data_IF_107216751861
#
_entry.id   IF_107216751861
#
_cell.length_a   1.000
_cell.length_b   1.000
_cell.length_c   1.000
_cell.angle_alpha   90.00
_cell.angle_beta   90.00
_cell.angle_gamma   90.00
#
_symmetry.space_group_name_H-M   'P 1'
#
loop_
_entity.id
_entity.type
_entity.pdbx_description
1 polymer ?
#
# COMPACT_ATOMS: atom_id res chain seq x y z
N UNK A 1 17.98 -0.15 -11.73
CA UNK A 1 16.74 -1.17 -12.04
C UNK A 1 15.13 0.16 -11.36
N UNK A 2 14.03 -0.20 -11.72
CA UNK A 2 13.17 0.70 -11.53
C UNK A 2 12.15 -0.11 -10.70
N UNK A 3 11.53 0.69 -9.75
CA UNK A 3 10.62 0.41 -8.77
C UNK A 3 9.51 1.30 -9.21
N UNK A 4 8.23 1.25 -9.60
CA UNK A 4 7.01 1.41 -9.37
C UNK A 4 6.07 1.57 -8.44
N UNK A 5 5.68 2.75 -7.74
CA UNK A 5 5.10 2.80 -6.89
C UNK A 5 3.46 2.73 -7.53
N UNK A 6 2.32 2.21 -7.24
CA UNK A 6 1.34 2.38 -8.01
C UNK A 6 0.50 2.83 -6.54
N UNK A 7 0.04 4.24 -6.37
CA UNK A 7 -0.44 5.10 -4.89
C UNK A 7 -1.71 5.09 -5.46
N UNK A 8 -2.48 5.89 -4.65
CA UNK A 8 -4.07 6.51 -4.61
C UNK A 8 -3.78 7.47 -5.20
N UNK A 9 -3.08 8.61 -4.54
CA UNK A 9 -2.56 10.31 -4.79
C UNK A 9 -0.89 10.19 -4.21
N UNK A 10 0.27 10.86 -4.86
CA UNK A 10 0.90 10.72 -4.34
C UNK A 10 0.91 12.00 -2.79
N UNK A 11 0.45 13.09 -3.38
CA UNK A 11 0.14 13.74 -1.65
C UNK A 11 -0.48 13.10 -0.77
N UNK A 12 -0.94 11.97 -0.79
CA UNK A 12 -1.97 11.38 0.13
C UNK A 12 -1.13 11.06 1.78
N UNK A 13 -1.25 11.27 2.65
CA UNK A 13 -0.38 10.97 3.51
C UNK A 13 0.30 9.96 3.79
N UNK A 14 -0.74 8.46 3.60
CA UNK A 14 0.17 7.46 3.64
C UNK A 14 1.31 7.00 2.42
N UNK A 15 1.40 7.96 1.53
CA UNK A 15 2.20 7.98 0.13
C UNK A 15 3.21 8.58 0.67
N UNK A 16 3.25 10.01 1.65
CA UNK A 16 4.22 10.33 2.09
C UNK A 16 5.16 10.40 2.99
N UNK A 17 3.98 9.31 3.79
CA UNK A 17 5.12 8.52 5.16
C UNK A 17 5.71 7.45 4.88
N UNK A 18 4.97 6.19 3.87
CA UNK A 18 5.29 4.91 3.50
C UNK A 18 5.58 4.97 2.76
N UNK A 19 5.97 5.46 1.78
CA UNK A 19 6.65 5.48 -0.04
C UNK A 19 7.73 6.47 0.02
N UNK A 20 6.93 7.61 -0.37
CA UNK A 20 8.07 8.45 -0.85
C UNK A 20 9.09 8.95 -0.07
N UNK A 21 9.28 8.34 1.41
CA UNK A 21 10.52 8.61 1.93
C UNK A 21 11.79 7.93 1.99
N UNK A 22 11.13 6.67 1.39
CA UNK A 22 12.30 5.49 1.08
C UNK A 22 13.06 6.08 0.01
N UNK A 23 12.55 6.72 -1.09
CA UNK A 23 13.15 6.97 -2.73
C UNK A 23 14.77 7.32 -2.74
N UNK A 24 15.15 7.68 -0.79
CA UNK A 24 16.89 8.04 -1.29
C UNK A 24 17.48 6.88 -0.94
N UNK A 25 17.20 6.26 0.09
CA UNK A 25 17.68 4.65 0.40
C UNK A 25 17.56 4.13 -0.86
N UNK A 26 16.70 3.96 -1.77
CA UNK A 26 16.51 3.38 -2.39
C UNK A 26 17.54 3.59 -3.61
N UNK A 27 17.56 4.58 -3.93
CA UNK A 27 18.26 5.57 -4.94
C UNK A 27 19.96 4.85 -4.58
N UNK A 28 20.64 4.96 -3.26
CA UNK A 28 21.57 4.44 -2.96
C UNK A 28 22.43 3.20 -3.36
N UNK A 29 21.05 2.57 -3.63
CA UNK A 29 20.99 1.11 -3.76
C UNK A 29 20.82 0.74 -5.44
N UNK A 30 20.84 1.82 -6.27
CA UNK A 30 20.65 1.94 -7.71
C UNK A 30 18.90 1.17 -7.87
N UNK A 31 18.27 1.59 -6.74
CA UNK A 31 17.16 1.60 -7.47
C UNK A 31 16.42 3.06 -7.05
N UNK A 32 15.26 2.81 -8.66
CA UNK A 32 15.20 4.53 -8.96
C UNK A 32 13.29 4.34 -8.62
N UNK A 33 12.44 4.75 -7.88
CA UNK A 33 11.95 4.84 -6.96
C UNK A 33 10.75 5.83 -7.89
N UNK A 34 9.53 5.22 -8.41
CA UNK A 34 8.48 6.16 -9.35
C UNK A 34 7.47 5.91 -8.78
N UNK A 35 6.90 7.24 -8.12
CA UNK A 35 5.76 7.34 -7.81
C UNK A 35 4.44 7.71 -8.60
N UNK A 36 3.37 6.81 -9.01
CA UNK A 36 2.23 7.00 -9.78
C UNK A 36 0.75 6.90 -9.05
N UNK A 37 0.08 8.11 -9.68
CA UNK A 37 -1.03 7.35 -8.77
C UNK A 37 -1.94 6.93 -9.93
N UNK A 38 -2.82 5.63 -9.16
CA UNK A 38 -3.88 4.69 -9.74
C UNK A 38 -4.80 5.47 -10.84
N UNK A 39 -4.80 5.46 -12.39
CA UNK A 39 -5.44 5.56 -12.96
C UNK A 39 -6.83 6.19 -13.22
N UNK A 40 -7.35 7.32 -13.44
CA UNK A 40 -8.91 7.61 -12.98
C UNK A 40 -9.58 6.77 -14.26
N UNK A 41 -10.80 6.39 -14.60
CA UNK A 41 -11.35 5.43 -15.69
C UNK A 41 -10.56 4.17 -15.68
N UNK A 42 -11.80 3.44 -16.43
CA UNK A 42 -11.60 1.83 -16.75
C UNK A 42 -10.25 1.67 -17.67
N UNK A 43 -10.31 2.06 -18.94
CA UNK A 43 -9.19 2.12 -19.93
C UNK A 43 -7.89 2.51 -20.07
N UNK A 44 -7.71 3.59 -19.06
CA UNK A 44 -7.26 4.44 -18.68
C UNK A 44 -6.02 3.40 -17.65
N UNK A 45 -6.49 3.12 -16.40
CA UNK A 45 -6.24 2.10 -15.80
C UNK A 45 -5.84 0.65 -16.30
N UNK A 46 -6.25 0.24 -17.67
CA UNK A 46 -5.86 -0.56 -18.04
C UNK A 46 -4.76 -0.62 -18.65
N UNK A 47 -4.56 0.63 -19.39
CA UNK A 47 -3.03 1.04 -19.96
C UNK A 47 -2.11 1.18 -18.91
N UNK A 48 -2.36 1.64 -17.94
CA UNK A 48 -1.38 2.03 -17.03
C UNK A 48 -0.82 0.55 -16.56
N UNK A 49 -2.15 -0.14 -16.30
CA UNK A 49 -1.85 -1.80 -15.22
C UNK A 49 -0.34 -2.25 -16.70
N UNK A 50 -0.84 -2.27 -17.39
CA UNK A 50 -0.17 -2.74 -18.99
C UNK A 50 0.94 -2.21 -19.09
N UNK A 51 1.09 -1.07 -19.23
CA UNK A 51 2.33 -0.24 -19.11
C UNK A 51 3.35 -0.35 -17.55
N UNK A 52 2.54 -1.32 -16.66
CA UNK A 52 3.97 -1.17 -15.51
C UNK A 52 4.74 -2.15 -15.43
N UNK A 53 4.18 -3.02 -16.65
CA UNK A 53 5.93 -4.31 -17.03
C UNK A 53 7.10 -3.50 -17.05
N UNK A 54 6.96 -2.30 -17.57
CA UNK A 54 8.31 -1.75 -17.90
C UNK A 54 9.31 -1.85 -16.62
N UNK A 55 8.78 -1.75 -15.09
CA UNK A 55 9.25 -1.71 -13.98
C UNK A 55 9.50 -3.15 -13.51
N UNK A 56 11.12 -3.04 -12.90
CA UNK A 56 11.22 -4.52 -12.52
C UNK A 56 10.34 -4.66 -11.81
N UNK A 57 10.16 -4.07 -10.00
CA UNK A 57 9.48 -4.34 -9.29
C UNK A 57 8.57 -3.22 -8.83
N UNK A 58 6.65 -3.63 -8.84
CA UNK A 58 5.39 -3.13 -8.22
C UNK A 58 5.65 -2.62 -7.33
N UNK A 59 5.06 -1.63 -6.54
CA UNK A 59 4.24 -1.99 -5.25
C UNK A 59 3.34 -1.44 -5.35
N UNK A 60 2.15 -2.32 -4.69
CA UNK A 60 0.80 -1.90 -4.86
C UNK A 60 0.67 -1.13 -3.38
N UNK A 61 0.63 0.23 -3.09
CA UNK A 61 0.24 0.41 -2.20
C UNK A 61 -1.17 0.72 -1.76
N UNK A 62 -1.76 0.59 -0.88
CA UNK A 62 -3.28 -0.23 0.06
C UNK A 62 -4.27 0.56 -0.84
N UNK A 63 -4.72 -0.64 -1.77
CA UNK A 63 -5.68 -0.41 -2.80
C UNK A 63 -5.91 -2.21 -3.17
N UNK A 64 -6.76 -2.27 -2.97
CA UNK A 64 -7.65 -3.53 -2.65
C UNK A 64 -8.06 -3.20 -5.02
N UNK A 65 -8.03 -3.87 -5.72
CA UNK A 65 -8.44 -4.05 -7.10
C UNK A 65 -9.15 -4.95 -7.40
N UNK A 66 -10.56 -4.76 -8.07
CA UNK A 66 -11.12 -5.46 -9.02
C UNK A 66 -10.20 -6.90 -9.60
N UNK A 67 -10.48 -8.02 -9.23
CA UNK A 67 -9.47 -9.50 -9.29
C UNK A 67 -9.38 -9.10 -11.12
N UNK A 68 -10.41 -8.73 -12.03
CA UNK A 68 -9.94 -8.73 -13.00
C UNK A 68 -8.49 -8.06 -13.26
N UNK A 69 -8.42 -6.49 -12.97
CA UNK A 69 -7.59 -5.64 -12.84
C UNK A 69 -6.24 -6.13 -12.19
N UNK A 70 -6.30 -6.79 -10.49
CA UNK A 70 -5.03 -7.33 -10.06
C UNK A 70 -4.94 -8.64 -11.11
N UNK A 71 -5.76 -9.01 -11.83
CA UNK A 71 -4.96 -10.22 -12.75
C UNK A 71 -3.77 -9.24 -14.01
N UNK A 72 -4.43 -8.64 -14.50
CA UNK A 72 -3.80 -7.53 -15.64
C UNK A 72 -2.65 -7.23 -14.56
N UNK A 73 -2.63 -6.52 -13.66
CA UNK A 73 -1.06 -6.28 -12.77
C UNK A 73 -0.25 -7.41 -12.79
N UNK A 74 -0.54 -8.40 -12.21
CA UNK A 74 -0.03 -9.74 -11.71
C UNK A 74 0.81 -10.16 -12.87
N UNK A 75 -0.05 -10.45 -14.17
CA UNK A 75 0.69 -10.77 -15.35
C UNK A 75 1.41 -10.01 -16.00
N UNK A 76 1.34 -8.35 -15.60
CA UNK A 76 2.92 -7.52 -15.92
C UNK A 76 3.96 -7.22 -15.09
N UNK A 77 3.60 -7.58 -13.53
CA UNK A 77 4.60 -7.49 -12.98
C UNK A 77 5.34 -8.60 -12.66
N UNK A 78 6.94 -8.16 -13.10
CA UNK A 78 8.34 -9.56 -12.97
C UNK A 78 8.54 -9.34 -11.29
N UNK A 79 8.05 -8.30 -10.17
CA UNK A 79 7.86 -8.36 -8.96
C UNK A 79 7.09 -7.62 -8.71
N UNK A 80 6.16 -8.12 -7.87
CA UNK A 80 4.71 -7.50 -7.05
C UNK A 80 4.84 -7.38 -5.51
N UNK A 81 4.97 -6.00 -4.92
CA UNK A 81 5.13 -6.08 -3.81
C UNK A 81 3.96 -5.22 -3.09
N UNK A 82 2.76 -5.65 -2.36
CA UNK A 82 1.62 -5.25 -2.02
C UNK A 82 1.89 -4.90 -0.43
N UNK A 83 1.78 -3.22 -0.34
CA UNK A 83 2.18 -2.55 0.96
C UNK A 83 0.67 -2.63 1.82
N UNK A 84 0.52 -3.32 2.30
CA UNK A 84 -0.74 -3.28 3.70
C UNK A 84 -0.43 -1.60 4.64
N UNK A 85 -1.00 -0.73 4.75
CA UNK A 85 -1.18 0.26 5.54
C UNK A 85 -2.16 0.25 6.55
N UNK A 86 -3.23 0.21 5.88
CA UNK A 86 -4.58 0.38 6.49
C UNK A 86 -5.58 -1.18 6.84
N UNK A 87 -6.44 -1.39 7.95
CA UNK A 87 -7.10 -2.67 7.56
C UNK A 87 -8.06 -2.97 6.48
N UNK A 88 -7.73 -2.22 5.18
CA UNK A 88 -8.53 -2.56 4.04
C UNK A 88 -9.77 -3.36 3.61
N UNK A 89 -9.44 -4.56 4.40
CA UNK A 89 -10.67 -5.27 4.59
C UNK A 89 -11.44 -5.50 5.28
N UNK A 90 -11.69 -4.32 6.27
CA UNK A 90 -12.75 -3.87 6.80
C UNK A 90 -13.35 -2.38 6.49
N UNK A 91 -14.77 -2.50 6.91
CA UNK A 91 -15.43 -1.10 6.97
C UNK A 91 -14.74 -0.05 7.33
N UNK A 92 -14.76 0.61 6.48
CA UNK A 92 -14.53 2.08 7.86
C UNK A 92 -15.76 2.06 9.45
N UNK A 93 -15.27 2.92 10.45
CA UNK A 93 -15.76 2.63 12.05
C UNK A 93 -16.85 4.22 11.35
N UNK A 94 -17.08 4.50 10.88
CA UNK A 94 -17.64 5.86 10.31
C UNK A 94 -19.14 4.84 9.57
N UNK A 95 -19.19 3.79 8.97
CA UNK A 95 -20.17 3.23 8.04
C UNK A 95 -20.95 2.67 8.91
N UNK A 96 -22.34 2.33 8.54
CA UNK A 96 -23.86 2.25 9.10
C UNK A 96 -23.66 0.68 8.98
N UNK A 97 -23.00 -0.20 8.30
CA UNK A 97 -22.88 -1.64 8.55
C UNK A 97 -21.55 -1.91 8.67
N UNK A 98 -21.85 -3.60 9.30
CA UNK A 98 -20.89 -4.26 9.94
C UNK A 98 -19.68 -3.56 9.21
N UNK A 99 -18.37 -3.71 10.12
CA UNK A 99 -17.09 -3.41 9.67
C UNK A 99 -16.36 -5.15 9.09
N UNK A 100 -17.34 -6.14 8.59
CA UNK A 100 -16.93 -7.00 7.67
C UNK A 100 -17.66 -7.01 6.61
N UNK A 101 -16.68 -7.03 5.64
CA UNK A 101 -16.97 -6.85 4.19
C UNK A 101 -16.49 -8.41 3.19
N UNK A 102 -17.49 -9.14 3.04
CA UNK A 102 -16.54 -10.22 2.61
C UNK A 102 -15.95 -9.80 1.34
N UNK A 103 -16.61 -9.26 0.01
CA UNK A 103 -15.70 -8.48 -1.03
C UNK A 103 -14.42 -7.91 -0.49
N UNK A 104 -14.32 -6.87 0.39
CA UNK A 104 -13.06 -6.33 0.37
C UNK A 104 -12.12 -7.21 1.07
N UNK A 105 -12.41 -8.26 1.99
CA UNK A 105 -11.87 -9.22 2.60
C UNK A 105 -11.50 -10.15 1.02
N UNK A 106 -12.49 -10.69 -0.05
CA UNK A 106 -11.71 -11.91 -1.02
C UNK A 106 -10.77 -10.68 -1.41
N UNK A 107 -10.91 -9.70 -1.81
CA UNK A 107 -10.08 -8.70 -2.69
C UNK A 107 -8.70 -8.33 -1.98
N UNK A 108 -8.51 -8.34 -0.58
CA UNK A 108 -7.82 -8.42 -0.02
C UNK A 108 -6.49 -9.57 0.23
N UNK A 109 -7.25 -10.98 0.26
CA UNK A 109 -6.48 -12.20 0.40
C UNK A 109 -6.38 -12.39 -0.88
N UNK A 110 -6.85 -11.96 -2.28
CA UNK A 110 -6.49 -12.19 -3.86
C UNK A 110 -5.27 -11.02 -4.12
N UNK A 111 -4.95 -10.09 -3.36
CA UNK A 111 -4.15 -9.44 -3.40
C UNK A 111 -2.73 -10.10 -3.06
N UNK A 112 -2.80 -10.63 -1.61
CA UNK A 112 -2.25 -11.12 -0.36
C UNK A 112 -1.72 -12.30 -1.51
N UNK A 113 -2.47 -12.84 -2.15
CA UNK A 113 -1.63 -14.53 -2.96
C UNK A 113 -1.48 -14.07 -4.01
N UNK A 114 -1.33 -13.07 -4.75
CA UNK A 114 -0.97 -12.67 -5.65
C UNK A 114 0.58 -11.97 -5.50
N UNK A 115 0.79 -10.96 -4.76
CA UNK A 115 1.97 -10.65 -4.10
C UNK A 115 3.20 -11.36 -4.07
N UNK A 116 4.40 -11.28 -4.87
CA UNK A 116 5.41 -12.36 -4.40
C UNK A 116 5.89 -11.59 -2.61
N UNK A 117 6.37 -10.38 -2.30
CA UNK A 117 5.97 -10.23 -1.11
C UNK A 117 5.08 -8.90 -0.50
N UNK A 118 4.55 -8.72 0.73
CA UNK A 118 3.84 -8.19 1.49
C UNK A 118 4.38 -7.29 2.46
N UNK A 119 4.61 -6.02 2.14
CA UNK A 119 4.77 -5.13 3.35
C UNK A 119 3.67 -4.75 4.14
N UNK A 120 4.14 -5.25 5.89
CA UNK A 120 2.73 -4.85 6.45
C UNK A 120 3.15 -3.82 7.67
N UNK A 121 2.07 -2.49 7.80
CA UNK A 121 2.19 -1.32 8.83
C UNK A 121 2.75 -1.86 10.27
N UNK A 122 2.08 -2.72 10.68
CA UNK A 122 2.40 -3.30 11.99
C UNK A 122 2.07 -4.43 12.36
N UNK A 123 2.14 -5.20 13.25
CA UNK A 123 1.83 -6.55 13.67
C UNK A 123 0.70 -7.14 13.79
N UNK A 124 -0.02 -6.87 13.85
CA UNK A 124 -1.85 -6.86 13.72
C UNK A 124 -1.62 -6.91 12.00
N UNK A 125 -1.31 -6.25 11.39
CA UNK A 125 -1.52 -6.58 10.15
C UNK A 125 -0.97 -7.81 8.63
N UNK A 126 0.75 -7.50 9.64
CA UNK A 126 0.96 -8.85 9.37
C UNK A 126 0.23 -10.25 9.49
N UNK A 127 0.10 -10.27 11.21
CA UNK A 127 -0.33 -11.78 11.49
C UNK A 127 -1.99 -12.05 10.89
N UNK A 128 -2.51 -11.06 10.53
CA UNK A 128 -3.52 -10.91 9.54
C UNK A 128 -3.66 -11.78 7.73
N UNK A 129 -2.15 -10.66 7.29
CA UNK A 129 -2.18 -11.31 5.76
C UNK A 129 -0.96 -12.45 6.22
N UNK A 130 -0.56 -13.10 7.06
CA UNK A 130 0.14 -14.34 7.00
C UNK A 130 -0.56 -15.31 7.48
N UNK A 131 -1.57 -15.43 7.63
CA UNK A 131 -2.46 -16.19 8.40
C UNK A 131 -3.08 -17.22 7.40
N UNK A 132 -2.86 -17.32 5.95
CA UNK A 132 -2.60 -18.37 4.92
C UNK A 132 -1.65 -18.31 3.84
N UNK A 133 -0.59 -17.79 4.10
CA UNK A 133 0.80 -17.54 3.41
C UNK A 133 1.84 -17.77 4.28
N UNK A 134 2.79 -18.35 3.35
CA UNK A 134 4.33 -18.12 4.13
C UNK A 134 4.77 -16.74 4.86
N UNK A 135 4.47 -16.80 6.21
CA UNK A 135 5.43 -15.63 7.44
C UNK A 135 6.38 -15.06 6.45
N UNK A 136 7.35 -15.71 6.47
CA UNK A 136 8.57 -15.27 5.23
C UNK A 136 8.17 -14.44 4.27
N UNK A 137 7.18 -14.49 3.28
CA UNK A 137 6.57 -13.24 2.59
C UNK A 137 5.87 -12.03 3.32
N UNK A 138 5.98 -11.86 4.14
CA UNK A 138 5.03 -11.06 4.89
C UNK A 138 6.43 -10.00 5.91
N UNK A 139 6.56 -8.96 5.84
CA UNK A 139 7.13 -8.36 6.42
C UNK A 139 6.92 -6.61 7.27
N UNK A 140 6.89 -6.65 8.06
CA UNK A 140 6.50 -5.85 8.99
C UNK A 140 7.49 -4.23 9.02
N UNK A 141 6.71 -3.40 8.41
CA UNK A 141 7.68 -2.42 8.12
C UNK A 141 6.77 -0.98 8.38
N UNK A 142 7.36 -0.48 10.19
CA UNK A 142 6.27 0.46 10.59
C UNK A 142 6.55 1.59 9.55
N UNK A 143 5.60 2.50 9.69
CA UNK A 143 5.44 3.92 9.69
C UNK A 143 6.13 4.63 10.21
N UNK A 144 7.51 5.23 9.65
CA UNK A 144 8.25 6.04 9.88
C UNK A 144 8.52 7.71 10.23
N UNK A 145 8.55 7.97 10.96
CA UNK A 145 9.16 9.55 11.35
C UNK A 145 9.99 10.15 11.42
N UNK A 146 10.55 11.33 10.91
CA UNK A 146 11.67 12.10 11.72
C UNK A 146 11.34 13.04 12.66
N UNK A 147 11.50 12.41 13.84
CA UNK A 147 11.26 13.16 15.09
C UNK A 147 11.29 14.98 15.26
N UNK A 148 12.41 15.24 14.61
CA UNK A 148 13.05 16.65 14.32
C UNK A 148 11.83 17.67 13.61
N UNK A 149 11.48 17.17 12.27
CA UNK A 149 10.40 17.39 11.72
C UNK A 149 9.29 17.92 12.49
N UNK A 150 8.15 17.24 13.47
CA UNK A 150 7.61 17.85 14.46
C UNK A 150 7.87 18.28 15.90
N UNK A 151 6.81 19.55 15.91
CA UNK A 151 7.19 20.34 17.30
C UNK A 151 6.09 19.64 18.22
N UNK A 152 6.53 18.94 19.87
CA UNK A 152 5.45 18.66 20.40
C UNK A 152 4.44 19.76 20.45
N UNK A 153 3.13 18.96 20.27
CA UNK A 153 1.88 20.09 20.67
C UNK A 153 1.41 19.60 22.58
N UNK A 154 1.67 21.20 22.23
CA UNK A 154 1.51 22.09 23.57
C UNK A 154 -0.50 21.94 24.10
N UNK A 155 -0.49 20.81 24.45
CA UNK A 155 -2.25 20.77 25.31
C UNK A 155 -2.57 21.27 26.14
N UNK A 156 -2.85 22.61 26.09
CA UNK A 156 -3.52 23.35 27.32
C UNK A 156 -4.74 23.56 27.04
N UNK A 157 -5.81 22.55 28.43
CA UNK A 157 -6.95 22.32 28.56
C UNK A 157 -7.78 24.13 28.54
N UNK A 158 -8.26 24.35 27.32
CA UNK A 158 -9.15 25.45 27.88
C UNK A 158 -10.24 24.98 28.64
N UNK A 159 -10.14 25.72 30.15
CA UNK A 159 -10.91 25.51 30.64
C UNK A 159 -12.55 26.23 30.28
N UNK A 160 -13.91 25.53 30.23
CA UNK A 160 -14.63 26.27 30.45
C UNK A 160 -15.00 27.12 31.53
N UNK A 161 -14.85 28.62 31.57
CA UNK A 161 -15.57 29.40 32.35
C UNK A 161 -16.96 29.62 31.99
#
# INVERSE_FOLDING_TARGET
MKVLALVQSPDHVCCRYRIAPFGWALAERGLHLEVAPLEKGTLRRVGQLRAARRADVIILQRKLLPLWQLGILRRAARGLVYDVDDALFQRDSYSRKSPQSHTRLARFWATVYAADRVIAGNEYLHRRAASYVDPGRVQVVPTCVQPELYRTARHGRRGSA
#
